data_IF_590680815451
#
_entry.id   IF_590680815451
#
_cell.length_a   1.000
_cell.length_b   1.000
_cell.length_c   1.000
_cell.angle_alpha   90.00
_cell.angle_beta   90.00
_cell.angle_gamma   90.00
#
_symmetry.space_group_name_H-M   'P 1'
#
loop_
_entity.id
_entity.type
_entity.pdbx_description
1 polymer ?
#
# COMPACT_ATOMS: atom_id res chain seq x y z
N UNK A 1 17.47 -13.34 -19.57
CA UNK A 1 16.48 -13.96 -18.76
C UNK A 1 15.73 -13.30 -18.38
N UNK A 2 14.31 -13.18 -17.98
CA UNK A 2 13.61 -11.99 -17.07
C UNK A 2 14.74 -12.21 -15.54
N UNK A 3 15.00 -11.30 -14.95
CA UNK A 3 15.53 -11.72 -13.56
C UNK A 3 14.42 -12.04 -12.58
N UNK A 4 14.83 -12.85 -11.51
CA UNK A 4 14.42 -13.34 -10.48
C UNK A 4 14.00 -12.74 -9.12
N UNK A 5 13.15 -12.72 -8.66
CA UNK A 5 13.28 -12.27 -6.75
C UNK A 5 13.66 -13.09 -5.76
N UNK A 6 14.39 -12.79 -5.07
CA UNK A 6 14.77 -13.93 -3.91
C UNK A 6 14.05 -13.08 -2.56
N UNK A 7 13.20 -13.97 -1.86
CA UNK A 7 12.43 -13.45 -0.95
C UNK A 7 12.95 -14.83 0.52
N UNK A 8 13.59 -13.97 1.84
CA UNK A 8 14.26 -14.74 2.76
C UNK A 8 13.30 -14.74 3.65
N UNK A 9 12.50 -15.67 4.30
CA UNK A 9 11.43 -15.51 5.24
C UNK A 9 10.85 -16.46 5.57
N UNK A 10 10.25 -16.81 6.48
CA UNK A 10 9.28 -18.12 6.69
C UNK A 10 8.05 -17.84 7.90
N UNK A 11 8.04 -16.89 7.38
CA UNK A 11 6.68 -16.37 8.51
C UNK A 11 5.53 -15.87 7.92
N UNK A 12 4.27 -15.50 7.94
CA UNK A 12 2.89 -15.21 7.49
C UNK A 12 3.26 -13.83 6.36
N UNK A 13 4.10 -13.59 6.74
CA UNK A 13 4.56 -12.20 6.05
C UNK A 13 5.39 -12.73 4.69
N UNK A 14 6.00 -13.24 4.97
CA UNK A 14 7.51 -13.51 3.76
C UNK A 14 6.22 -14.57 2.41
N UNK A 15 5.50 -15.64 3.20
CA UNK A 15 4.79 -16.65 2.37
C UNK A 15 3.85 -15.37 1.86
N UNK A 16 2.89 -14.86 2.17
CA UNK A 16 1.67 -13.58 1.23
C UNK A 16 3.18 -12.85 0.01
N UNK A 17 3.66 -12.30 0.43
CA UNK A 17 4.58 -11.43 -0.55
C UNK A 17 5.22 -12.73 -1.64
N UNK A 18 5.54 -14.15 -1.25
CA UNK A 18 5.63 -15.21 -2.46
C UNK A 18 4.09 -15.19 -3.20
N UNK A 19 3.07 -15.33 -2.40
CA UNK A 19 1.78 -15.62 -2.81
C UNK A 19 1.39 -14.47 -3.74
N UNK A 20 1.41 -12.94 -3.54
CA UNK A 20 1.59 -12.10 -4.58
C UNK A 20 2.51 -11.85 -5.89
N UNK A 21 3.30 -12.02 -5.34
CA UNK A 21 4.59 -11.96 -6.71
C UNK A 21 4.19 -13.29 -7.30
N UNK A 22 3.78 -14.22 -7.14
CA UNK A 22 3.50 -15.86 -8.10
C UNK A 22 2.20 -15.16 -8.58
N UNK A 23 1.58 -14.48 -8.07
CA UNK A 23 0.07 -13.97 -9.22
C UNK A 23 0.19 -13.16 -10.00
N UNK A 24 1.24 -12.65 -9.50
CA UNK A 24 1.49 -11.20 -10.74
C UNK A 24 2.58 -11.86 -11.47
N UNK A 25 2.74 -13.44 -11.87
CA UNK A 25 3.75 -13.60 -12.16
C UNK A 25 5.18 -13.34 -12.45
N UNK A 26 5.80 -12.95 -11.41
CA UNK A 26 7.16 -12.86 -11.65
C UNK A 26 7.85 -13.94 -10.60
N UNK A 27 9.02 -14.42 -11.68
CA UNK A 27 9.80 -15.57 -10.56
C UNK A 27 10.45 -15.62 -9.48
N UNK A 28 9.88 -16.37 -8.47
CA UNK A 28 10.28 -16.35 -7.14
C UNK A 28 11.10 -17.10 -6.77
N UNK A 29 12.48 -17.07 -5.82
CA UNK A 29 13.07 -18.15 -5.23
C UNK A 29 12.98 -17.80 -3.52
N UNK A 30 12.44 -18.89 -3.14
CA UNK A 30 12.26 -18.36 -1.66
C UNK A 30 13.45 -19.26 -0.65
N UNK A 31 13.88 -18.59 0.07
CA UNK A 31 14.90 -19.09 1.23
C UNK A 31 14.18 -18.94 2.64
N UNK A 32 14.60 -19.87 3.37
CA UNK A 32 14.33 -19.89 5.07
C UNK A 32 15.53 -19.75 5.40
N UNK A 33 16.79 -19.36 5.18
CA UNK A 33 17.91 -18.45 5.84
C UNK A 33 18.65 -17.96 5.14
N UNK A 34 19.91 -16.81 5.41
CA UNK A 34 20.79 -16.24 4.22
C UNK A 34 21.39 -17.17 3.69
N UNK A 35 21.90 -18.06 4.07
CA UNK A 35 23.02 -19.19 3.60
C UNK A 35 22.79 -19.48 2.53
N UNK A 36 21.50 -19.56 1.74
CA UNK A 36 21.01 -20.15 0.63
C UNK A 36 21.21 -18.92 -0.60
N UNK A 37 21.84 -17.27 -0.53
CA UNK A 37 21.20 -16.91 -1.02
C UNK A 37 22.47 -16.35 -2.52
N UNK A 38 23.57 -16.92 -2.11
CA UNK A 38 24.67 -17.19 -3.22
C UNK A 38 24.49 -18.64 -4.34
N UNK A 39 23.26 -19.56 -3.44
CA UNK A 39 23.02 -20.63 -4.68
C UNK A 39 22.05 -20.34 -5.57
N UNK A 40 20.99 -19.25 -4.85
CA UNK A 40 19.51 -18.44 -5.15
C UNK A 40 19.89 -17.62 -6.35
N UNK A 41 21.43 -17.14 -6.55
CA UNK A 41 21.90 -16.54 -7.56
C UNK A 41 21.73 -14.83 -7.38
N UNK A 42 21.77 -14.67 -6.29
CA UNK A 42 21.89 -12.99 -5.46
C UNK A 42 22.51 -12.12 -6.94
N UNK A 43 23.57 -12.76 -7.93
CA UNK A 43 24.21 -11.43 -8.04
C UNK A 43 23.39 -11.27 -10.05
N UNK A 44 22.39 -12.11 -10.06
CA UNK A 44 21.96 -11.86 -11.24
C UNK A 44 20.28 -11.70 -10.97
N UNK A 45 19.96 -11.83 -9.59
CA UNK A 45 18.28 -11.11 -9.29
C UNK A 45 17.89 -9.98 -9.22
N UNK A 46 17.02 -9.63 -9.71
CA UNK A 46 16.25 -8.06 -9.79
C UNK A 46 16.17 -7.71 -8.25
N UNK A 47 16.13 -8.48 -7.62
CA UNK A 47 15.73 -7.89 -5.90
C UNK A 47 15.73 -9.32 -4.93
N UNK A 48 15.79 -8.52 -4.09
CA UNK A 48 16.06 -9.49 -2.58
C UNK A 48 15.56 -8.78 -1.61
N UNK A 49 14.50 -9.55 -1.00
CA UNK A 49 13.63 -8.74 0.08
C UNK A 49 13.83 -10.09 1.39
N UNK A 50 14.24 -9.44 2.31
CA UNK A 50 14.59 -9.62 3.59
C UNK A 50 13.31 -9.70 4.24
N UNK A 51 12.26 -10.44 4.78
CA UNK A 51 10.63 -10.29 5.09
C UNK A 51 10.95 -11.41 6.61
N UNK A 52 12.17 -11.60 7.40
CA UNK A 52 12.08 -12.57 8.42
C UNK A 52 11.38 -12.14 9.38
N UNK A 53 10.72 -12.45 10.87
CA UNK A 53 10.23 -11.76 11.86
C UNK A 53 11.79 -11.61 12.63
N UNK A 54 12.93 -11.95 12.33
CA UNK A 54 14.11 -11.51 13.13
C UNK A 54 14.83 -10.18 12.51
N UNK A 55 14.99 -9.03 12.60
CA UNK A 55 16.06 -8.11 12.34
C UNK A 55 17.52 -8.41 12.29
N UNK A 56 17.68 -8.95 12.86
CA UNK A 56 19.11 -9.64 12.85
C UNK A 56 19.50 -10.67 11.44
N UNK A 57 18.82 -11.22 11.07
CA UNK A 57 18.35 -11.91 9.79
C UNK A 57 18.49 -10.87 8.81
N UNK A 58 17.36 -10.08 8.75
CA UNK A 58 17.20 -9.55 8.05
C UNK A 58 18.02 -8.33 7.49
N UNK A 59 18.87 -7.97 8.24
CA UNK A 59 20.32 -7.41 8.29
C UNK A 59 21.23 -8.05 7.83
N UNK A 60 21.26 -9.64 8.04
CA UNK A 60 22.41 -10.21 7.26
C UNK A 60 21.74 -10.42 6.12
N UNK A 61 20.97 -10.99 5.54
CA UNK A 61 20.42 -11.16 4.04
C UNK A 61 20.53 -9.72 3.36
N UNK A 62 20.06 -8.86 3.81
CA UNK A 62 20.57 -7.44 3.54
C UNK A 62 22.26 -6.98 2.93
N UNK A 63 23.21 -7.19 3.95
CA UNK A 63 24.34 -6.88 3.85
C UNK A 63 24.97 -8.07 2.99
N UNK A 64 24.68 -9.29 2.80
CA UNK A 64 25.03 -10.20 2.03
C UNK A 64 24.79 -9.77 0.20
N UNK A 65 23.46 -9.89 0.68
CA UNK A 65 23.23 -9.19 -1.47
C UNK A 65 23.50 -8.46 -1.36
N UNK A 66 24.29 -7.30 -0.87
CA UNK A 66 24.88 -5.87 -0.94
C UNK A 66 26.41 -6.05 -1.71
N UNK A 67 27.04 -7.37 -0.88
CA UNK A 67 28.24 -7.40 -0.92
C UNK A 67 28.16 -8.59 -2.09
N UNK A 68 27.01 -9.00 -2.73
CA UNK A 68 27.28 -9.82 -3.90
C UNK A 68 27.11 -9.20 -4.54
N UNK A 69 26.22 -8.08 -4.84
CA UNK A 69 25.81 -7.28 -5.74
C UNK A 69 25.64 -6.01 -5.48
N UNK A 70 26.06 -4.48 -5.78
CA UNK A 70 25.72 -3.32 -5.78
C UNK A 70 24.68 -2.82 -6.56
N UNK A 71 24.05 -3.88 -7.93
CA UNK A 71 23.07 -2.85 -8.14
C UNK A 71 21.64 -4.29 -8.04
N UNK A 72 21.39 -5.07 -7.41
CA UNK A 72 20.20 -5.49 -7.09
C UNK A 72 19.83 -4.79 -5.63
N UNK A 73 18.32 -4.63 -6.17
CA UNK A 73 17.41 -4.07 -5.36
C UNK A 73 17.57 -4.44 -4.34
N UNK A 74 17.24 -3.95 -2.79
CA UNK A 74 17.01 -5.00 -1.28
C UNK A 74 15.94 -4.15 -1.11
N UNK A 75 15.05 -4.96 -0.22
CA UNK A 75 13.95 -4.73 0.34
C UNK A 75 13.63 -5.15 1.77
N UNK A 76 13.71 -4.78 2.55
CA UNK A 76 14.31 -5.01 4.38
C UNK A 76 13.26 -5.06 5.11
N UNK A 77 12.15 -5.87 6.04
CA UNK A 77 11.66 -5.09 7.47
C UNK A 77 12.76 -5.44 8.29
N UNK A 78 12.47 -4.02 8.72
CA UNK A 78 14.07 -3.64 10.59
C UNK A 78 12.31 -2.97 11.28
N UNK A 79 12.12 -3.81 11.96
CA UNK A 79 11.26 -3.58 13.45
C UNK A 79 11.77 -2.10 14.33
N UNK A 80 13.62 -2.10 14.08
CA UNK A 80 14.04 -1.45 15.43
C UNK A 80 14.55 0.14 14.24
N UNK A 81 14.34 0.94 15.23
CA UNK A 81 14.30 2.46 14.19
C UNK A 81 15.77 2.49 14.27
N UNK A 82 17.17 1.89 15.05
CA UNK A 82 18.42 2.50 14.32
C UNK A 82 18.80 1.50 13.52
N UNK A 83 18.65 0.54 13.91
CA UNK A 83 19.10 -0.17 12.59
C UNK A 83 18.34 0.29 10.70
N UNK A 84 16.81 0.59 11.01
CA UNK A 84 16.24 1.39 10.10
C UNK A 84 17.22 2.46 9.54
N UNK A 85 17.30 3.45 9.99
CA UNK A 85 18.05 4.44 9.93
C UNK A 85 19.86 4.66 9.24
N UNK A 86 20.49 3.48 10.32
CA UNK A 86 21.39 3.24 9.46
C UNK A 86 21.34 2.68 8.16
N UNK A 87 20.70 1.52 7.95
CA UNK A 87 20.65 0.91 6.79
C UNK A 87 19.71 1.88 5.48
N UNK A 88 18.84 2.87 5.82
CA UNK A 88 18.75 3.88 4.68
C UNK A 88 19.87 4.81 4.06
N UNK A 89 20.26 5.11 5.08
CA UNK A 89 21.79 5.63 4.69
C UNK A 89 22.82 5.21 4.29
N UNK A 90 22.91 4.22 3.89
CA UNK A 90 23.99 3.23 3.42
C UNK A 90 23.90 2.04 2.38
N UNK A 91 22.80 1.61 2.32
CA UNK A 91 22.34 0.73 1.42
C UNK A 91 22.02 0.46 -0.18
N UNK A 92 21.74 1.52 -0.38
CA UNK A 92 21.77 1.61 -2.22
C UNK A 92 20.23 1.84 -2.40
N UNK A 93 19.95 1.26 -3.61
CA UNK A 93 18.89 1.20 -4.15
C UNK A 93 18.18 0.19 -3.30
N UNK A 94 16.88 0.34 -2.95
CA UNK A 94 16.11 -0.42 -2.35
C UNK A 94 14.87 0.62 -1.08
N UNK A 95 14.25 -0.33 0.03
CA UNK A 95 13.66 0.15 1.07
C UNK A 95 14.19 -0.59 1.71
N UNK A 96 13.51 0.08 3.01
CA UNK A 96 13.47 -0.56 4.27
C UNK A 96 12.07 -0.14 5.27
N UNK A 97 11.11 -0.93 5.18
CA UNK A 97 10.03 -0.83 6.02
C UNK A 97 9.56 -1.80 7.30
N UNK A 98 9.04 -0.68 7.82
CA UNK A 98 8.59 -1.72 9.46
C UNK A 98 6.99 -1.91 9.06
N UNK A 99 6.89 -3.09 9.26
CA UNK A 99 5.14 -3.64 9.05
C UNK A 99 4.52 -2.62 9.95
N UNK A 100 4.76 -2.48 11.58
CA UNK A 100 4.16 -1.96 12.08
C UNK A 100 3.87 -0.49 11.87
N UNK A 101 4.36 0.70 11.30
CA UNK A 101 4.37 1.55 10.73
C UNK A 101 3.46 1.37 9.74
N UNK A 102 3.44 0.24 8.48
CA UNK A 102 2.16 0.27 7.60
C UNK A 102 0.99 -0.06 8.23
N UNK A 103 0.79 -0.97 9.00
CA UNK A 103 -0.10 -1.43 9.33
C UNK A 103 -1.14 -0.70 10.31
N UNK A 104 -0.47 -0.53 11.28
CA UNK A 104 -0.80 0.50 12.39
C UNK A 104 -2.07 1.71 12.08
N UNK A 105 -2.03 2.53 11.16
CA UNK A 105 -2.75 3.40 10.83
C UNK A 105 -4.35 2.74 9.96
N UNK A 106 -4.13 1.50 9.50
CA UNK A 106 -5.06 0.95 9.01
C UNK A 106 -5.75 0.18 10.11
N UNK A 107 -5.04 -0.51 11.25
CA UNK A 107 -5.69 -1.09 12.18
C UNK A 107 -6.63 0.47 13.01
N UNK A 108 -5.85 1.22 13.08
CA UNK A 108 -6.83 2.61 13.75
C UNK A 108 -7.81 2.87 13.49
N UNK A 109 -7.92 2.98 12.00
CA UNK A 109 -9.12 2.89 11.08
C UNK A 109 -10.22 2.05 11.09
N UNK A 110 -9.93 0.05 10.89
CA UNK A 110 -10.79 0.03 11.59
C UNK A 110 -11.20 0.05 12.83
N UNK A 111 -10.33 0.11 14.06
CA UNK A 111 -11.65 0.06 15.14
C UNK A 111 -12.19 1.45 15.27
N UNK A 112 -11.69 2.56 14.77
CA UNK A 112 -12.57 3.29 14.83
C UNK A 112 -13.47 3.93 14.10
N UNK A 113 -13.44 2.92 13.03
CA UNK A 113 -14.87 3.11 12.38
C UNK A 113 -14.73 4.33 11.58
N UNK A 114 -13.13 4.80 11.22
CA UNK A 114 -12.83 5.98 9.99
C UNK A 114 -13.36 5.25 8.72
N UNK A 115 -13.60 6.28 7.56
CA UNK A 115 -14.40 6.11 6.27
C UNK A 115 -12.80 6.98 5.32
N UNK A 116 -11.94 7.83 6.46
CA UNK A 116 -11.20 8.71 5.70
C UNK A 116 -9.63 8.08 5.64
N UNK A 117 -8.79 7.91 4.39
CA UNK A 117 -7.60 7.59 4.69
C UNK A 117 -7.00 8.95 4.12
N UNK A 118 -5.45 8.65 4.56
CA UNK A 118 -5.05 9.76 4.01
C UNK A 118 -3.58 9.52 2.49
N UNK A 119 -3.81 9.91 1.76
CA UNK A 119 -2.87 9.42 0.90
C UNK A 119 -1.91 10.31 -0.13
N UNK A 120 -0.40 10.36 -0.17
CA UNK A 120 0.63 11.23 -0.56
C UNK A 120 1.25 11.19 -1.66
N UNK A 121 0.70 12.25 -2.31
CA UNK A 121 1.25 12.15 -4.07
C UNK A 121 1.93 13.05 -4.08
N UNK A 122 2.67 13.48 -4.93
CA UNK A 122 3.65 14.17 -5.43
C UNK A 122 4.33 15.05 -4.03
N UNK A 123 4.52 14.87 -2.92
CA UNK A 123 4.46 15.32 -1.58
C UNK A 123 3.28 16.63 -1.21
N UNK A 124 2.27 16.18 -1.47
CA UNK A 124 0.63 16.68 -1.04
C UNK A 124 0.48 15.08 -0.52
N UNK A 125 -0.56 15.44 0.77
CA UNK A 125 -1.62 14.94 1.24
C UNK A 125 -3.33 15.18 0.79
N UNK A 126 -3.48 14.27 0.36
CA UNK A 126 -4.73 13.71 0.12
C UNK A 126 -5.78 13.09 1.33
N UNK A 127 -6.45 13.69 1.62
CA UNK A 127 -7.82 12.73 2.21
C UNK A 127 -9.11 12.16 1.37
N UNK A 128 -8.88 10.48 1.29
CA UNK A 128 -10.88 9.96 1.02
C UNK A 128 -11.61 10.05 1.78
N UNK A 129 -12.59 10.34 1.40
CA UNK A 129 -13.55 9.92 2.23
C UNK A 129 -14.84 9.54 1.96
N UNK A 130 -15.77 9.20 2.55
CA UNK A 130 -17.33 8.42 1.75
C UNK A 130 -17.92 8.99 2.80
N UNK A 131 -18.80 9.29 1.80
CA UNK A 131 -20.32 9.70 2.80
C UNK A 131 -21.72 9.28 1.85
N UNK A 132 -22.55 9.19 2.89
CA UNK A 132 -24.09 8.69 2.19
C UNK A 132 -24.98 9.74 1.74
N UNK A 133 -25.36 9.57 0.51
CA UNK A 133 -25.79 10.98 -0.01
C UNK A 133 -27.16 11.22 0.45
N UNK A 134 -27.71 11.77 1.12
CA UNK A 134 -29.27 12.57 1.86
C UNK A 134 -30.41 12.61 0.66
N UNK A 135 -29.96 12.59 -0.37
CA UNK A 135 -31.16 13.10 -1.46
C UNK A 135 -30.80 13.17 -3.19
N UNK A 136 -31.77 12.57 -3.94
CA UNK A 136 -31.42 12.89 -5.06
C UNK A 136 -30.63 14.54 -5.75
N UNK A 137 -29.35 14.39 -6.71
CA UNK A 137 -29.23 15.53 -7.35
C UNK A 137 -27.60 14.67 -8.14
N UNK A 138 -26.66 15.87 -8.08
CA UNK A 138 -25.50 15.27 -8.88
C UNK A 138 -24.31 15.55 -7.76
N UNK A 139 -22.98 14.84 -7.90
CA UNK A 139 -21.66 15.15 -7.35
C UNK A 139 -21.31 16.54 -7.26
N UNK A 140 -22.00 17.35 -7.82
CA UNK A 140 -21.11 18.98 -8.35
C UNK A 140 -21.75 19.65 -7.22
N UNK A 141 -23.42 19.04 -7.19
CA UNK A 141 -24.44 20.32 -6.32
C UNK A 141 -24.03 19.62 -4.83
N UNK A 142 -23.43 18.64 -3.87
CA UNK A 142 -23.08 18.22 -2.62
C UNK A 142 -21.73 18.54 -2.83
N UNK A 143 -20.94 18.11 -3.18
CA UNK A 143 -19.78 17.87 -3.34
C UNK A 143 -18.52 18.98 -3.53
N UNK A 144 -19.20 20.24 -4.64
CA UNK A 144 -18.20 21.00 -5.65
C UNK A 144 -17.43 20.35 -6.59
N UNK A 145 -16.00 20.38 -5.96
CA UNK A 145 -15.08 20.48 -6.99
C UNK A 145 -14.14 19.42 -5.88
N UNK A 146 -14.41 18.66 -5.57
CA UNK A 146 -14.08 17.23 -4.84
C UNK A 146 -13.95 15.99 -6.01
N UNK A 147 -12.72 15.45 -5.76
CA UNK A 147 -12.45 15.03 -7.51
C UNK A 147 -13.18 13.42 -6.43
N UNK A 148 -14.15 12.82 -7.42
CA UNK A 148 -14.88 11.91 -7.29
C UNK A 148 -13.78 10.77 -7.16
N UNK A 149 -14.17 9.51 -6.53
CA UNK A 149 -13.26 8.27 -6.49
C UNK A 149 -13.82 6.94 -6.97
N UNK A 150 -15.39 6.99 -6.30
CA UNK A 150 -16.27 5.86 -6.78
C UNK A 150 -17.39 6.18 -6.10
N UNK A 151 -18.65 5.58 -6.80
CA UNK A 151 -19.93 5.66 -6.33
C UNK A 151 -20.58 4.32 -6.33
N UNK A 152 -20.98 3.92 -4.90
CA UNK A 152 -22.04 2.93 -4.62
C UNK A 152 -23.23 2.72 -4.78
N UNK A 153 -23.81 2.46 -5.84
CA UNK A 153 -25.61 2.49 -5.83
C UNK A 153 -26.12 1.50 -4.86
N UNK A 154 -26.95 2.60 -3.66
CA UNK A 154 -27.31 2.03 -2.83
C UNK A 154 -28.93 1.59 -3.14
N UNK A 155 -29.77 0.82 -1.69
CA UNK A 155 -30.72 -0.24 -2.07
C UNK A 155 -31.65 0.84 -3.16
N UNK A 156 -32.03 1.60 -2.53
CA UNK A 156 -33.03 2.20 -3.47
C UNK A 156 -32.79 3.05 -4.97
N UNK A 157 -31.56 2.86 -5.27
CA UNK A 157 -31.07 3.77 -6.41
C UNK A 157 -31.38 2.76 -7.24
N UNK A 158 -31.52 2.84 -8.43
CA UNK A 158 -31.55 2.14 -10.13
C UNK A 158 -29.79 1.59 -10.00
N UNK A 159 -30.17 0.49 -10.31
CA UNK A 159 -28.81 -0.64 -10.33
C UNK A 159 -27.87 -0.70 -9.09
N UNK A 160 -28.96 -0.92 -8.03
CA UNK A 160 -28.40 -1.23 -6.56
C UNK A 160 -27.15 -2.17 -6.24
N UNK A 161 -26.18 -1.77 -5.88
CA UNK A 161 -25.18 -2.68 -5.57
C UNK A 161 -23.69 -2.03 -6.60
N UNK A 162 -24.24 -1.38 -7.86
CA UNK A 162 -23.31 -1.12 -8.94
C UNK A 162 -22.06 -0.16 -8.34
N UNK A 163 -21.26 0.09 -8.38
CA UNK A 163 -19.62 0.68 -8.60
C UNK A 163 -19.31 1.13 -9.67
N UNK A 164 -19.81 2.37 -9.67
CA UNK A 164 -18.69 3.26 -10.06
C UNK A 164 -17.95 3.90 -10.16
N UNK A 165 -16.66 3.55 -10.83
CA UNK A 165 -15.53 4.07 -10.89
C UNK A 165 -15.09 5.59 -11.62
N UNK A 166 -14.25 6.71 -10.70
CA UNK A 166 -14.08 7.63 -11.04
C UNK A 166 -15.07 8.46 -11.90
N UNK A 167 -16.66 8.91 -11.46
CA UNK A 167 -17.59 9.08 -12.22
C UNK A 167 -17.68 10.43 -12.43
N UNK A 168 -17.97 11.28 -12.95
CA UNK A 168 -18.18 12.75 -13.65
C UNK A 168 -18.65 13.17 -12.22
N UNK A 169 -18.52 14.71 -12.43
CA UNK A 169 -18.92 15.62 -11.42
C UNK A 169 -20.52 15.93 -11.64
N UNK A 170 -21.47 15.55 -12.67
CA UNK A 170 -21.71 15.95 -13.37
C UNK A 170 -23.05 14.70 -13.33
N UNK A 171 -22.74 13.41 -12.72
CA UNK A 171 -23.60 12.14 -12.75
C UNK A 171 -24.33 12.40 -11.56
N UNK A 172 -25.40 11.85 -12.17
CA UNK A 172 -26.25 11.57 -10.76
C UNK A 172 -26.61 10.53 -9.86
N UNK A 173 -26.30 11.07 -8.84
CA UNK A 173 -26.37 10.17 -7.40
C UNK A 173 -27.97 10.40 -6.72
N UNK A 174 -28.12 9.26 -6.24
CA UNK A 174 -29.24 8.96 -5.67
C UNK A 174 -29.46 9.11 -3.80
N UNK A 175 -30.15 8.92 -3.57
CA UNK A 175 -30.47 8.92 -2.14
C UNK A 175 -29.80 7.42 -1.12
N UNK A 176 -29.25 7.34 -0.48
CA UNK A 176 -28.83 6.56 -0.05
C UNK A 176 -27.57 5.78 -0.69
N UNK A 177 -27.09 6.39 -1.77
CA UNK A 177 -26.12 6.06 -2.79
C UNK A 177 -24.43 6.46 -1.53
N UNK A 178 -23.00 5.89 -1.94
CA UNK A 178 -22.61 6.17 -0.77
C UNK A 178 -21.41 6.63 -1.98
N UNK A 179 -20.67 8.08 -2.23
CA UNK A 179 -20.10 8.57 -2.75
C UNK A 179 -18.66 8.48 -1.77
N UNK A 180 -17.79 7.82 -2.65
CA UNK A 180 -16.30 7.83 -2.06
C UNK A 180 -15.81 9.30 -2.82
N UNK A 181 -14.97 10.29 -2.16
CA UNK A 181 -14.43 11.72 -2.43
C UNK A 181 -12.95 11.53 -2.01
N UNK A 182 -12.20 12.26 -2.76
CA UNK A 182 -11.03 12.75 -2.78
C UNK A 182 -10.56 14.50 -2.44
N UNK A 183 -9.68 14.64 -1.69
CA UNK A 183 -9.38 16.16 -1.42
C UNK A 183 -8.51 16.68 -0.71
N UNK A 184 -7.84 17.97 -0.11
CA UNK A 184 -7.43 18.22 0.78
C UNK A 184 -8.17 18.45 2.07
N UNK A 185 -7.76 18.11 3.14
CA UNK A 185 -8.32 17.70 4.25
C UNK A 185 -9.11 18.94 4.74
N UNK A 186 -9.08 20.22 4.40
CA UNK A 186 -9.55 22.00 3.86
C UNK A 186 -10.65 22.01 3.26
N UNK A 187 -10.56 21.19 2.12
CA UNK A 187 -11.69 21.13 1.41
C UNK A 187 -12.69 20.05 1.30
N UNK A 188 -12.39 18.79 1.87
CA UNK A 188 -13.39 17.63 3.02
C UNK A 188 -14.05 18.60 4.07
N UNK A 189 -13.20 19.22 4.31
CA UNK A 189 -13.90 19.94 5.87
C UNK A 189 -14.91 20.88 5.13
N UNK A 190 -14.98 22.09 4.76
CA UNK A 190 -16.08 22.98 3.94
C UNK A 190 -17.01 22.38 3.39
N UNK A 191 -16.96 20.41 2.73
CA UNK A 191 -18.35 20.43 2.58
C UNK A 191 -18.66 19.64 3.81
N UNK A 192 -18.51 19.10 5.18
CA UNK A 192 -18.82 18.46 5.60
C UNK A 192 -18.50 16.98 6.33
N UNK A 193 -17.48 16.58 5.51
CA UNK A 193 -16.81 15.38 5.64
C UNK A 193 -16.31 14.80 6.15
N UNK A 194 -16.17 13.74 7.21
CA UNK A 194 -15.04 13.75 7.94
C UNK A 194 -13.90 12.80 7.46
N UNK A 195 -12.79 13.58 8.26
CA UNK A 195 -11.30 13.88 7.75
C UNK A 195 -10.67 13.07 9.04
#
# INVERSE_FOLDING_TARGET
>A
MPGHIIVCGDDALAMRIIDELNDAEVSVIPLTSPTGLEAAGVQTADAVIAASADDAVNLEVALLARQASTTVRVVARLSNTVLRQAMSDGVGPGAVLDVADLTAPSVVEALLGRTAHTITAAGVDFVVSSDTVGRDGTLREFYGRLAPVAVVRGQDSPDAGEVIACPHLDDTVYRGDQATLMGREEELRKQGLPV
#
